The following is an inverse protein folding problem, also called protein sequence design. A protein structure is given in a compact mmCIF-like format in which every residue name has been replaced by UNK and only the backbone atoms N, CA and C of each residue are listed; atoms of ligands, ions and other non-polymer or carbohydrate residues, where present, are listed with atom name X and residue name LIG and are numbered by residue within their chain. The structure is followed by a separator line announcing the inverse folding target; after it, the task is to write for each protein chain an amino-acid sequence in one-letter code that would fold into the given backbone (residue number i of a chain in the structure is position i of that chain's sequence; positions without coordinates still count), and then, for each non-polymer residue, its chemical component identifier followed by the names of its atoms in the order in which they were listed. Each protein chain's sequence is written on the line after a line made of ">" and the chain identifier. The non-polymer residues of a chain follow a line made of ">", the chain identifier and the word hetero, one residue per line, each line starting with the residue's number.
data_IF_415655015661
#
_entry.id   IF_415655015661
#
_cell.length_a   1.000
_cell.length_b   1.000
_cell.length_c   1.000
_cell.angle_alpha   90.00
_cell.angle_beta   90.00
_cell.angle_gamma   90.00
#
_symmetry.space_group_name_H-M   'P 1'
#
loop_
_entity.id
_entity.type
_entity.pdbx_description
1 polymer ?
#
# COMPACT_ATOMS: atom_id res chain seq x y z
N UNK A 1 4.28 12.56 -1.57
CA UNK A 1 3.40 11.39 -2.31
C UNK A 1 3.41 11.95 -3.99
N UNK A 2 3.94 11.20 -4.79
CA UNK A 2 3.97 11.53 -6.26
C UNK A 2 2.46 10.63 -6.58
N UNK A 3 2.36 9.42 -5.86
CA UNK A 3 1.44 7.80 -6.21
C UNK A 3 0.86 7.65 -5.29
N UNK A 4 -0.20 7.30 -5.94
CA UNK A 4 -1.26 6.31 -4.69
C UNK A 4 -1.89 5.22 -5.63
N UNK A 5 -2.08 4.04 -5.26
CA UNK A 5 -2.04 2.62 -5.55
C UNK A 5 -3.36 2.19 -4.64
N UNK A 6 -4.54 1.92 -5.58
CA UNK A 6 -5.16 1.28 -4.99
C UNK A 6 -4.98 -0.04 -4.42
N UNK A 7 -5.04 -0.53 -3.24
CA UNK A 7 -4.57 -1.86 -2.59
C UNK A 7 -6.05 -2.50 -1.57
N UNK A 8 -6.66 -1.44 -1.16
CA UNK A 8 -7.86 -1.73 0.07
C UNK A 8 -8.24 -3.00 -0.46
N UNK A 9 -8.70 -3.88 -1.68
CA UNK A 9 -8.78 -5.33 -2.00
C UNK A 9 -8.06 -6.26 -1.24
N UNK A 10 -6.73 -5.98 -0.94
CA UNK A 10 -5.90 -6.93 -0.70
C UNK A 10 -5.34 -6.32 0.81
N UNK A 11 -5.93 -5.67 1.59
CA UNK A 11 -5.89 -5.64 3.10
C UNK A 11 -5.75 -6.62 3.95
N UNK A 12 -6.45 -7.75 3.57
CA UNK A 12 -6.50 -8.77 4.28
C UNK A 12 -5.72 -9.67 4.33
N UNK A 13 -5.15 -9.82 3.21
CA UNK A 13 -3.97 -10.82 2.57
C UNK A 13 -3.04 -9.96 3.71
N UNK A 14 -2.50 -8.47 3.23
CA UNK A 14 -1.74 -7.53 3.93
C UNK A 14 -1.90 -7.85 5.52
N UNK A 15 -2.48 -8.50 5.78
CA UNK A 15 -2.93 -8.24 7.56
C UNK A 15 -2.51 -9.70 8.17
N UNK A 16 -2.80 -10.55 7.29
CA UNK A 16 -2.66 -11.87 7.12
C UNK A 16 -0.96 -12.42 7.51
N UNK A 17 -0.33 -11.65 6.03
CA UNK A 17 1.09 -11.75 6.29
C UNK A 17 1.85 -10.85 7.76
N UNK A 18 1.28 -9.94 7.98
CA UNK A 18 1.90 -9.12 9.14
C UNK A 18 1.58 -10.12 10.02
N UNK A 19 0.40 -10.67 10.73
CA UNK A 19 0.52 -11.59 11.69
C UNK A 19 1.35 -12.98 11.17
N UNK A 20 1.81 -13.50 10.40
CA UNK A 20 2.70 -14.44 10.34
C UNK A 20 4.09 -14.07 10.83
N UNK A 21 4.56 -12.83 10.55
CA UNK A 21 5.67 -12.54 10.93
C UNK A 21 5.64 -11.83 12.66
N UNK A 22 4.93 -12.88 13.41
CA UNK A 22 4.50 -12.39 14.78
C UNK A 22 6.13 -12.13 15.99
N UNK A 23 6.75 -12.41 15.46
CA UNK A 23 8.20 -12.38 16.36
C UNK A 23 8.72 -11.15 15.77
N UNK A 24 8.49 -9.98 14.81
CA UNK A 24 8.79 -8.94 14.41
C UNK A 24 7.68 -7.73 14.56
N UNK A 25 6.39 -8.24 14.58
CA UNK A 25 5.03 -7.66 14.93
C UNK A 25 4.33 -8.34 15.97
N UNK A 26 3.80 -7.62 16.59
CA UNK A 26 2.74 -8.17 17.82
C UNK A 26 2.15 -7.80 17.03
N UNK A 27 1.10 -8.98 16.94
CA UNK A 27 -0.15 -9.24 16.77
C UNK A 27 -1.32 -8.47 17.42
N UNK A 28 -1.25 -7.90 17.98
CA UNK A 28 -1.76 -6.96 19.38
C UNK A 28 -1.48 -5.54 18.99
N UNK A 29 -0.60 -5.25 18.44
CA UNK A 29 -0.28 -3.94 18.04
C UNK A 29 -1.22 -2.95 17.66
N UNK A 30 -1.08 -1.47 17.57
CA UNK A 30 -2.23 -0.52 17.25
C UNK A 30 -2.18 -0.79 15.41
N UNK A 31 -1.25 -0.94 15.36
CA UNK A 31 -2.19 -1.54 13.62
C UNK A 31 -3.26 -2.21 13.18
N UNK A 32 -3.42 -2.96 14.21
CA UNK A 32 -4.65 -3.86 14.21
C UNK A 32 -6.03 -3.70 14.82
N UNK A 33 -5.47 -2.08 15.34
CA UNK A 33 -6.71 -1.65 16.51
C UNK A 33 -7.87 -1.35 15.17
N UNK A 34 -7.58 -0.57 14.34
CA UNK A 34 -9.04 0.52 13.76
C UNK A 34 -9.61 -1.14 12.36
N UNK A 35 -10.66 -1.06 12.65
CA UNK A 35 -11.15 -1.94 11.42
C UNK A 35 -10.95 -2.01 10.23
N UNK A 36 -10.90 -3.05 9.67
CA UNK A 36 -10.32 -2.97 8.22
C UNK A 36 -11.27 -2.33 7.37
N UNK A 37 -12.70 -2.21 7.10
CA UNK A 37 -13.13 -1.26 6.91
C UNK A 37 -13.44 -0.17 6.96
N UNK A 38 -12.66 0.63 8.09
CA UNK A 38 -12.40 2.25 8.10
C UNK A 38 -10.83 2.19 7.58
N UNK A 39 -10.00 1.42 7.38
CA UNK A 39 -9.09 1.68 6.93
C UNK A 39 -9.09 1.67 5.08
N UNK A 40 -9.73 0.68 4.72
CA UNK A 40 -10.64 0.93 3.12
C UNK A 40 -11.52 1.88 3.08
N UNK A 41 -12.12 2.45 3.57
CA UNK A 41 -12.65 3.57 3.65
C UNK A 41 -12.20 5.05 3.80
N UNK A 42 -10.95 5.35 4.35
CA UNK A 42 -10.47 6.53 4.71
C UNK A 42 -9.07 6.30 4.04
N UNK A 43 -8.14 5.22 3.76
CA UNK A 43 -7.11 5.05 3.19
C UNK A 43 -6.87 3.93 2.61
N UNK A 44 -7.26 4.19 0.78
CA UNK A 44 -7.48 2.64 0.33
C UNK A 44 -6.26 2.44 -0.40
N UNK A 45 -5.09 3.55 -0.10
CA UNK A 45 -4.17 3.34 -1.52
C UNK A 45 -3.08 2.78 -0.12
N UNK A 46 -2.00 2.56 -1.08
CA UNK A 46 -0.36 2.81 -0.53
C UNK A 46 0.28 3.87 -1.17
N UNK A 47 0.98 4.54 -0.54
CA UNK A 47 1.19 5.84 -1.22
C UNK A 47 3.15 5.70 -1.22
N UNK A 48 3.60 5.68 -2.30
CA UNK A 48 5.02 5.85 -2.77
C UNK A 48 5.35 7.12 -3.31
N UNK A 49 6.77 7.68 -3.72
CA UNK A 49 7.60 8.67 -3.60
C UNK A 49 8.26 8.21 -5.28
N UNK A 50 8.00 8.90 -6.48
CA UNK A 50 8.79 9.00 -7.61
C UNK A 50 10.14 9.64 -6.86
N UNK A 51 11.23 8.63 -6.48
CA UNK A 51 12.37 9.38 -6.53
C UNK A 51 13.25 9.11 -8.10
N UNK A 52 13.04 8.89 -8.46
CA UNK A 52 13.86 8.76 -9.97
C UNK A 52 12.66 7.80 -11.09
N UNK A 53 13.06 8.69 -12.50
CA UNK A 53 12.40 8.04 -13.61
C UNK A 53 13.90 7.83 -14.70
N UNK A 54 13.51 7.10 -15.42
CA UNK A 54 14.41 6.71 -16.92
C UNK A 54 13.30 7.47 -17.83
N UNK A 55 12.27 7.07 -17.89
CA UNK A 55 11.23 7.63 -18.78
C UNK A 55 10.52 9.13 -18.36
N UNK A 56 9.78 9.44 -18.80
CA UNK A 56 9.01 10.61 -18.57
C UNK A 56 7.62 9.48 -17.82
N UNK A 57 7.55 10.44 -16.31
CA UNK A 57 6.49 10.48 -15.54
C UNK A 57 5.88 11.55 -15.24
N UNK A 58 4.68 11.30 -14.82
CA UNK A 58 3.50 12.53 -14.69
C UNK A 58 2.88 12.30 -13.51
N UNK A 59 2.57 12.91 -12.36
CA UNK A 59 2.26 12.71 -11.05
C UNK A 59 0.52 13.58 -11.44
N UNK A 60 -0.02 13.16 -10.02
CA UNK A 60 0.06 11.54 -9.43
C UNK A 60 -0.13 10.61 -10.90
N UNK A 61 0.61 9.86 -10.31
CA UNK A 61 0.49 8.21 -10.38
C UNK A 61 -0.12 7.32 -9.67
N UNK A 62 -1.44 6.45 -10.49
CA UNK A 62 -2.38 5.36 -9.63
C UNK A 62 -1.66 4.27 -9.62
N UNK A 63 -0.63 3.65 -10.73
CA UNK A 63 -0.06 2.63 -11.04
C UNK A 63 1.72 2.82 -11.19
N UNK A 64 2.46 2.22 -10.43
CA UNK A 64 3.96 1.73 -10.99
C UNK A 64 4.51 1.31 -12.04
N UNK A 65 3.72 0.47 -13.01
CA UNK A 65 4.12 -0.03 -14.36
C UNK A 65 3.80 0.94 -15.51
N UNK A 66 3.09 2.09 -15.19
CA UNK A 66 2.71 3.23 -16.28
C UNK A 66 4.41 3.44 -17.16
N UNK A 67 3.72 2.61 -18.57
CA UNK A 67 5.20 3.04 -19.35
C UNK A 67 6.12 2.42 -19.49
N UNK A 68 5.99 1.00 -18.91
CA UNK A 68 7.02 -0.10 -18.80
C UNK A 68 6.37 -1.30 -20.11
N UNK A 69 7.00 -1.52 -20.81
CA UNK A 69 6.72 -2.87 -21.36
C UNK A 69 7.47 -3.99 -21.08
N UNK A 70 7.19 -5.48 -21.25
CA UNK A 70 8.01 -6.84 -21.15
C UNK A 70 9.09 -6.77 -21.77
#
# INVERSE_FOLDING_TARGET
>A
MTTRVECSKYFSQRDDALRAHATQIDPNAEFFAAPLAWQERLWPTEEFELARSRIPARPPETELFAGIEP
#
